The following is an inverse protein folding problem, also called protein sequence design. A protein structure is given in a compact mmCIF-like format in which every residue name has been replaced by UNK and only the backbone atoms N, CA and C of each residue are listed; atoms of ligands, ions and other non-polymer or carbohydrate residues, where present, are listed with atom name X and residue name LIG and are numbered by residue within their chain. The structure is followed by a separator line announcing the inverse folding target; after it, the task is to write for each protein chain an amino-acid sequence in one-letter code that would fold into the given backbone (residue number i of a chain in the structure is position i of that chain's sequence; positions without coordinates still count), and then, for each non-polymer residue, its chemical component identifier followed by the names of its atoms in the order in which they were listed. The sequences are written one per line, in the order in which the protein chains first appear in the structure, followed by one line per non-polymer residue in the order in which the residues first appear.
data_IF_625303572997
#
_entry.id   IF_625303572997
#
_cell.length_a   1.000
_cell.length_b   1.000
_cell.length_c   1.000
_cell.angle_alpha   90.00
_cell.angle_beta   90.00
_cell.angle_gamma   90.00
#
_symmetry.space_group_name_H-M   'P 1'
#
loop_
_entity.id
_entity.type
_entity.pdbx_description
1 polymer ?
#
# COMPACT_ATOMS: atom_id res chain seq x y z
N UNK A 1 27.20 18.95 28.74
CA UNK A 1 27.12 17.70 28.76
C UNK A 1 26.11 16.98 28.70
N UNK A 2 25.29 17.45 29.96
CA UNK A 2 23.83 16.98 30.59
C UNK A 2 22.81 16.88 29.57
N UNK A 3 23.05 18.74 29.14
CA UNK A 3 21.63 19.26 28.31
C UNK A 3 21.78 17.89 27.15
N UNK A 4 22.53 17.84 26.58
CA UNK A 4 22.97 17.07 25.31
C UNK A 4 22.60 15.54 25.55
N UNK A 5 23.25 15.20 26.75
CA UNK A 5 22.98 14.23 26.73
C UNK A 5 20.94 13.59 26.95
N UNK A 6 20.53 14.51 27.81
CA UNK A 6 18.94 14.59 27.42
C UNK A 6 18.53 14.70 26.42
N UNK A 7 19.01 15.45 25.81
CA UNK A 7 18.29 15.99 23.88
C UNK A 7 18.67 13.82 22.86
N UNK A 8 19.73 13.35 23.55
CA UNK A 8 19.71 12.28 22.74
C UNK A 8 19.08 10.76 23.44
N UNK A 9 19.00 11.01 24.78
CA UNK A 9 18.24 10.10 25.25
C UNK A 9 16.47 10.55 24.67
N UNK A 10 16.04 11.53 24.79
CA UNK A 10 14.62 11.83 23.78
C UNK A 10 14.51 11.24 22.37
N UNK A 11 15.77 11.87 21.51
CA UNK A 11 15.43 11.34 20.44
C UNK A 11 15.76 9.53 20.22
N UNK A 12 16.50 8.79 21.09
CA UNK A 12 16.51 7.32 20.82
C UNK A 12 15.46 7.04 21.63
N UNK A 13 14.91 7.03 22.63
CA UNK A 13 13.56 6.62 22.72
C UNK A 13 12.55 6.87 21.80
N UNK A 14 12.79 8.16 20.80
CA UNK A 14 11.47 8.44 19.80
C UNK A 14 11.36 7.20 18.98
N UNK A 15 12.80 7.03 18.70
CA UNK A 15 13.47 5.71 17.59
C UNK A 15 12.61 4.91 17.66
N UNK A 16 13.37 4.47 19.15
CA UNK A 16 13.10 3.12 20.01
C UNK A 16 11.74 2.68 19.74
N UNK A 17 10.57 4.02 20.14
CA UNK A 17 9.05 3.55 20.05
C UNK A 17 8.47 3.39 18.37
N UNK A 18 9.48 4.57 17.53
CA UNK A 18 8.73 4.15 16.05
C UNK A 18 8.84 2.79 15.60
N UNK A 19 10.10 2.35 15.99
CA UNK A 19 10.66 0.97 16.03
C UNK A 19 9.98 -0.09 16.10
N UNK A 20 9.78 -0.24 17.68
CA UNK A 20 8.51 -0.81 18.04
C UNK A 20 7.27 -1.05 17.61
N UNK A 21 6.53 -0.15 17.10
CA UNK A 21 5.32 -0.06 16.39
C UNK A 21 5.27 -0.44 15.59
N UNK A 22 6.55 -0.56 14.39
CA UNK A 22 6.65 -0.98 13.11
C UNK A 22 6.82 -2.38 13.35
N UNK A 23 7.69 -2.81 14.59
CA UNK A 23 8.26 -4.36 14.48
C UNK A 23 6.75 -5.37 14.90
N UNK A 24 6.10 -4.41 15.82
CA UNK A 24 4.49 -5.28 16.13
C UNK A 24 3.60 -5.67 15.68
N UNK A 25 3.48 -4.81 14.06
CA UNK A 25 2.71 -4.25 13.16
C UNK A 25 3.24 -5.78 12.34
N UNK A 26 4.71 -5.83 12.09
CA UNK A 26 5.33 -6.71 10.99
C UNK A 26 5.01 -8.09 11.41
N UNK A 27 5.14 -8.64 12.98
CA UNK A 27 4.88 -9.81 13.58
C UNK A 27 3.01 -10.39 13.82
N UNK A 28 2.71 -9.33 14.31
CA UNK A 28 1.04 -9.50 13.87
C UNK A 28 0.55 -9.94 12.45
N UNK A 29 1.39 -9.24 11.41
CA UNK A 29 1.19 -10.01 10.44
C UNK A 29 1.57 -11.19 9.79
N UNK A 30 2.75 -11.59 10.61
CA UNK A 30 3.40 -12.68 10.18
C UNK A 30 2.70 -14.04 10.99
N UNK A 31 2.30 -13.50 12.25
CA UNK A 31 1.29 -14.68 12.90
C UNK A 31 -0.08 -14.60 12.22
N UNK A 32 -0.66 -13.53 11.41
CA UNK A 32 -1.88 -14.13 10.52
C UNK A 32 -1.21 -14.96 9.08
N UNK A 33 -0.82 -14.46 8.50
CA UNK A 33 -0.18 -15.64 7.39
C UNK A 33 -0.07 -16.66 8.20
N UNK A 34 0.32 -16.97 9.37
CA UNK A 34 0.44 -18.42 9.32
C UNK A 34 -0.73 -19.34 9.66
N UNK A 35 -2.02 -18.15 10.08
CA UNK A 35 -3.29 -18.91 10.15
C UNK A 35 -4.40 -18.75 8.55
N UNK A 36 -4.06 -17.91 8.04
CA UNK A 36 -4.55 -17.77 6.89
C UNK A 36 -4.85 -18.93 5.78
N UNK A 37 -5.64 -19.18 5.66
CA UNK A 37 -6.05 -20.73 4.37
C UNK A 37 -6.21 -20.34 3.28
N UNK A 38 -5.75 -20.28 1.97
CA UNK A 38 -6.08 -20.39 0.95
C UNK A 38 -6.87 -21.45 0.67
N UNK A 39 -8.34 -21.11 0.42
CA UNK A 39 -9.12 -22.48 -0.12
C UNK A 39 -9.27 -22.41 -2.11
N UNK A 40 -8.68 -23.65 -2.34
CA UNK A 40 -9.11 -23.70 -3.79
C UNK A 40 -10.64 -23.81 -4.14
N UNK A 41 -10.71 -22.76 -4.81
CA UNK A 41 -12.39 -22.47 -5.09
C UNK A 41 -12.84 -22.99 -6.25
N UNK A 42 -13.05 -24.89 -6.42
CA UNK A 42 -13.67 -25.37 -7.49
C UNK A 42 -14.94 -25.30 -7.14
N UNK A 43 -15.76 -25.02 -7.98
CA UNK A 43 -16.70 -24.35 -8.08
C UNK A 43 -17.58 -23.44 -7.15
N UNK A 44 -16.77 -22.56 -6.64
CA UNK A 44 -17.34 -21.04 -5.87
C UNK A 44 -17.49 -20.07 -6.86
N UNK A 45 -19.21 -19.27 -6.61
CA UNK A 45 -19.66 -18.76 -6.58
C UNK A 45 -18.87 -17.21 -7.06
N UNK A 46 -18.97 -16.49 -7.87
CA UNK A 46 -18.24 -15.16 -7.57
C UNK A 46 -18.55 -14.39 -6.40
N UNK A 47 -19.60 -14.46 -5.58
CA UNK A 47 -19.67 -13.37 -4.59
C UNK A 47 -19.35 -14.25 -3.16
N UNK A 48 -18.68 -15.77 -3.64
CA UNK A 48 -17.79 -15.96 -2.29
C UNK A 48 -15.81 -15.70 -2.73
N UNK A 49 -15.71 -16.07 -3.95
CA UNK A 49 -14.99 -15.26 -4.25
C UNK A 49 -14.14 -13.52 -3.53
N UNK A 50 -15.30 -12.88 -4.54
CA UNK A 50 -15.32 -11.81 -3.60
C UNK A 50 -15.24 -11.62 -1.92
N UNK A 51 -15.75 -12.23 -0.99
CA UNK A 51 -15.73 -12.05 -0.04
C UNK A 51 -14.64 -13.08 0.94
N UNK A 52 -13.93 -14.30 -0.06
CA UNK A 52 -12.93 -14.46 0.72
C UNK A 52 -11.73 -13.52 0.73
N UNK A 53 -11.40 -13.14 -1.03
CA UNK A 53 -10.61 -11.57 -1.20
C UNK A 53 -10.80 -11.25 -0.44
N UNK A 54 -11.35 -9.88 0.19
CA UNK A 54 -12.05 -9.02 0.87
C UNK A 54 -11.14 -9.68 2.25
N UNK A 55 -11.59 -10.44 2.72
CA UNK A 55 -11.54 -10.98 3.95
C UNK A 55 -9.76 -10.86 3.94
N UNK A 56 -9.10 -11.68 2.95
CA UNK A 56 -7.34 -12.45 3.34
C UNK A 56 -6.81 -10.57 2.92
N UNK A 57 -7.45 -9.60 2.14
CA UNK A 57 -7.19 -8.00 2.33
C UNK A 57 -7.46 -7.67 3.19
N UNK A 58 -8.11 -7.58 3.97
CA UNK A 58 -8.65 -6.96 5.30
C UNK A 58 -7.50 -7.26 6.19
N UNK A 59 -7.28 -8.82 6.34
CA UNK A 59 -6.18 -9.03 7.14
C UNK A 59 -5.04 -8.94 7.11
N UNK A 60 -4.33 -9.38 5.55
CA UNK A 60 -3.19 -9.01 5.58
C UNK A 60 -2.29 -7.77 4.86
N UNK A 61 -3.41 -6.46 4.45
CA UNK A 61 -3.14 -5.40 3.84
C UNK A 61 -3.63 -4.18 4.35
N UNK A 62 -4.95 -4.11 4.66
CA UNK A 62 -5.35 -2.77 5.31
C UNK A 62 -5.80 -2.80 6.68
N UNK A 63 -5.58 -3.78 7.45
CA UNK A 63 -5.52 -3.56 8.84
C UNK A 63 -4.44 -3.56 9.04
N UNK A 64 -3.05 -3.75 8.73
CA UNK A 64 -1.52 -3.81 9.04
C UNK A 64 -1.42 -1.94 8.22
N UNK A 65 -2.19 -1.78 7.13
CA UNK A 65 -2.49 -0.17 6.43
C UNK A 65 -2.62 1.03 7.58
N UNK A 66 -4.08 0.34 8.20
CA UNK A 66 -4.58 1.54 9.17
C UNK A 66 -3.71 1.25 10.08
N UNK A 67 -3.44 0.29 10.62
CA UNK A 67 -2.38 0.32 12.34
C UNK A 67 -1.07 1.37 11.94
N UNK A 68 -0.70 1.10 11.00
CA UNK A 68 0.48 1.91 10.34
C UNK A 68 -0.05 3.42 10.39
N UNK A 69 -0.65 3.83 9.61
CA UNK A 69 -1.34 5.26 9.48
C UNK A 69 -1.63 6.04 10.27
N UNK A 70 -2.32 4.86 11.57
CA UNK A 70 -2.21 5.82 12.74
C UNK A 70 -1.23 6.17 13.84
N UNK A 71 -0.24 5.19 13.38
CA UNK A 71 0.77 4.89 14.40
C UNK A 71 2.15 6.04 13.97
N UNK A 72 2.01 6.41 12.42
CA UNK A 72 3.47 6.85 11.34
C UNK A 72 4.38 7.15 12.00
N UNK A 73 4.83 5.38 12.24
CA UNK A 73 6.36 5.66 13.21
C UNK A 73 7.65 7.07 11.97
N UNK A 74 7.11 6.45 10.69
CA UNK A 74 8.32 6.86 10.16
C UNK A 74 8.15 8.92 10.24
N UNK A 75 6.99 9.47 9.99
CA UNK A 75 7.24 10.87 10.56
C UNK A 75 7.34 11.12 11.40
N UNK A 76 6.92 10.41 12.89
CA UNK A 76 7.51 10.59 13.79
C UNK A 76 9.36 10.61 14.66
N UNK A 77 9.75 9.62 13.26
CA UNK A 77 11.01 9.33 13.48
C UNK A 77 12.10 10.33 12.37
N UNK A 78 11.30 11.36 11.71
CA UNK A 78 11.74 12.15 10.70
C UNK A 78 11.59 13.25 11.79
N UNK A 79 10.54 14.00 12.44
CA UNK A 79 10.12 15.19 13.12
C UNK A 79 10.81 14.95 14.30
N UNK A 80 11.35 13.78 15.23
CA UNK A 80 12.22 13.74 16.31
C UNK A 80 13.71 14.02 15.91
N UNK A 81 13.98 13.47 14.55
CA UNK A 81 15.33 13.81 14.10
C UNK A 81 15.80 15.84 13.65
N UNK A 82 14.55 15.60 13.05
CA UNK A 82 14.75 17.27 12.89
C UNK A 82 14.66 17.76 14.50
N UNK A 83 14.08 17.88 15.71
CA UNK A 83 13.61 18.34 16.44
C UNK A 83 15.10 18.59 17.29
N UNK A 84 15.63 17.52 16.95
CA UNK A 84 16.86 17.13 17.91
C UNK A 84 18.31 17.75 17.41
N UNK A 85 18.48 18.09 15.76
CA UNK A 85 18.84 19.17 15.27
C UNK A 85 18.85 20.34 15.40
N UNK A 86 17.35 20.94 15.15
CA UNK A 86 17.05 22.11 16.28
C UNK A 86 17.32 22.63 17.49
N UNK A 87 17.52 21.62 18.61
CA UNK A 87 18.09 21.36 19.62
C UNK A 87 19.45 21.49 20.00
N UNK A 88 20.63 20.57 18.85
CA UNK A 88 21.68 20.86 18.92
C UNK A 88 22.28 22.19 18.69
N UNK A 89 20.88 22.98 17.80
CA UNK A 89 21.58 24.04 17.28
C UNK A 89 21.22 25.34 18.55
N UNK A 90 19.97 25.34 19.19
CA UNK A 90 20.09 25.80 20.02
C UNK A 90 21.09 25.88 21.40
N UNK A 91 21.52 24.99 21.62
CA UNK A 91 22.44 24.43 22.59
C UNK A 91 23.90 25.14 22.15
N UNK A 92 24.24 25.21 20.78
CA UNK A 92 25.09 25.60 20.41
C UNK A 92 25.23 27.60 20.58
N UNK A 93 23.89 28.06 20.46
CA UNK A 93 23.50 29.48 20.09
C UNK A 93 23.23 29.92 21.73
N UNK A 94 23.12 29.20 22.66
CA UNK A 94 23.14 29.59 24.24
C UNK A 94 24.79 29.20 24.72
N UNK A 95 25.51 28.86 24.27
CA UNK A 95 27.08 28.86 24.74
C UNK A 95 27.67 30.19 24.25
N UNK A 96 28.55 31.05 25.74
CA UNK A 96 29.20 32.15 25.26
C UNK A 96 30.04 31.91 24.25
N UNK A 97 30.68 32.73 23.59
CA UNK A 97 31.42 33.06 22.08
C UNK A 97 32.90 32.68 22.58
N UNK A 98 33.04 32.91 23.71
CA UNK A 98 34.75 32.55 24.36
C UNK A 98 34.71 32.18 25.80
N UNK A 99 35.46 31.38 26.53
CA UNK A 99 35.43 30.99 27.92
C UNK A 99 37.05 31.17 28.21
N UNK A 100 37.34 32.07 29.53
CA UNK A 100 38.51 32.07 29.67
C UNK A 100 39.13 30.83 30.55
N UNK A 101 39.93 30.14 30.06
CA UNK A 101 40.57 28.35 30.74
C UNK A 101 42.03 28.84 30.30
N UNK A 102 42.44 28.16 32.00
CA UNK A 102 43.64 28.26 32.28
C UNK A 102 44.38 26.60 31.79
N UNK A 103 45.51 25.85 31.65
CA UNK A 103 45.48 24.89 30.95
C UNK A 103 45.61 23.71 32.34
N UNK A 104 45.86 24.39 33.71
CA UNK A 104 45.05 23.77 34.58
C UNK A 104 43.70 23.28 34.66
N UNK A 105 42.88 24.27 34.57
CA UNK A 105 41.46 24.27 34.68
C UNK A 105 40.84 23.01 33.71
N UNK A 106 41.22 23.49 32.25
CA UNK A 106 41.07 22.34 31.48
C UNK A 106 41.15 20.51 31.71
N UNK A 107 42.49 20.62 32.45
CA UNK A 107 43.00 19.53 32.95
C UNK A 107 41.83 19.08 34.24
N UNK A 108 41.11 19.41 35.05
CA UNK A 108 40.58 19.42 36.25
C UNK A 108 39.23 19.03 35.37
N UNK A 109 38.54 19.55 34.34
CA UNK A 109 37.32 19.60 33.98
C UNK A 109 37.41 17.84 33.14
N UNK A 110 38.54 17.25 32.84
CA UNK A 110 38.68 16.13 32.35
C UNK A 110 39.28 14.74 33.31
N UNK A 111 39.39 15.24 34.58
CA UNK A 111 40.34 14.12 34.92
C UNK A 111 40.98 12.89 34.72
N UNK A 112 40.58 11.79 34.95
CA UNK A 112 41.36 10.75 34.40
C UNK A 112 42.19 10.29 33.25
N UNK A 113 40.87 11.31 32.16
CA UNK A 113 40.68 10.95 30.79
C UNK A 113 41.98 11.64 29.67
N UNK A 114 42.32 12.30 30.17
CA UNK A 114 43.63 13.31 29.76
C UNK A 114 45.23 12.44 29.29
N UNK A 115 45.29 12.39 27.77
CA UNK A 115 46.46 11.86 27.93
C UNK A 115 48.19 12.77 28.50
N UNK A 116 49.22 11.72 28.27
CA UNK A 116 50.33 11.91 28.91
C UNK A 116 50.59 13.37 28.45
N UNK A 117 50.59 13.10 26.74
CA UNK A 117 50.62 14.20 26.30
C UNK A 117 49.84 15.57 26.39
N UNK A 118 48.83 15.60 26.64
CA UNK A 118 47.90 16.52 26.88
C UNK A 118 47.71 17.22 28.35
N UNK A 119 48.30 16.28 29.59
CA UNK A 119 48.45 16.72 31.00
C UNK A 119 49.55 17.56 30.35
N UNK A 120 50.99 17.08 29.80
CA UNK A 120 52.02 17.97 29.65
C UNK A 120 52.03 19.47 29.46
N UNK A 121 51.46 19.60 28.03
CA UNK A 121 51.10 20.80 27.30
C UNK A 121 50.37 21.68 28.44
N UNK A 122 48.81 21.32 29.06
CA UNK A 122 48.18 22.15 30.05
C UNK A 122 49.05 23.03 30.79
N UNK A 123 50.18 21.92 31.14
CA UNK A 123 50.53 22.20 32.37
C UNK A 123 51.75 23.23 32.08
N UNK A 124 52.11 23.27 31.04
CA UNK A 124 52.92 24.18 29.93
C UNK A 124 52.35 25.39 29.75
N UNK A 125 50.92 25.71 30.06
CA UNK A 125 50.16 26.91 29.55
C UNK A 125 48.96 27.24 30.95
N UNK A 126 50.06 27.91 31.27
CA UNK A 126 49.56 28.29 32.85
C UNK A 126 48.74 29.55 32.99
N UNK A 127 49.16 30.49 31.76
CA UNK A 127 48.22 31.90 31.50
C UNK A 127 46.80 31.37 30.91
N UNK A 128 46.33 32.04 30.91
CA UNK A 128 44.63 32.14 30.83
C UNK A 128 44.31 32.36 29.72
N UNK A 129 43.17 31.85 28.78
CA UNK A 129 43.53 31.94 27.13
C UNK A 129 41.75 32.51 26.80
N UNK A 130 41.32 32.99 25.97
CA UNK A 130 40.03 32.99 25.55
C UNK A 130 39.53 31.85 24.53
N UNK A 131 39.78 30.72 25.20
CA UNK A 131 38.80 29.89 24.14
C UNK A 131 37.83 29.65 23.50
N UNK A 132 37.77 29.93 22.30
CA UNK A 132 35.98 30.37 21.50
C UNK A 132 35.33 28.63 21.16
N UNK A 133 34.67 28.78 22.69
CA UNK A 133 34.12 27.30 23.01
C UNK A 133 32.52 27.48 22.06
N UNK A 134 31.73 28.42 21.90
CA UNK A 134 31.00 27.87 20.56
C UNK A 134 31.71 27.73 19.26
N UNK A 135 32.32 28.44 18.79
CA UNK A 135 32.97 27.74 17.68
C UNK A 135 33.80 26.37 17.56
N UNK A 136 33.94 26.01 18.70
CA UNK A 136 34.91 24.55 18.86
C UNK A 136 33.37 23.22 18.93
N UNK A 137 32.90 23.73 20.09
CA UNK A 137 31.60 22.94 19.48
C UNK A 137 30.65 22.53 18.55
N UNK A 138 30.58 23.95 17.75
CA UNK A 138 29.74 24.04 16.69
C UNK A 138 30.01 23.19 15.68
N UNK A 139 31.45 23.47 15.36
CA UNK A 139 32.69 22.64 14.03
C UNK A 139 32.35 20.87 14.87
N UNK A 140 32.48 20.14 15.86
CA UNK A 140 32.57 19.05 16.25
C UNK A 140 31.24 18.41 15.96
N UNK A 141 29.93 19.34 16.65
CA UNK A 141 28.68 18.85 16.03
C UNK A 141 28.32 18.78 14.95
N UNK A 142 29.11 19.33 13.99
CA UNK A 142 28.99 19.67 12.38
C UNK A 142 29.79 18.17 11.71
N UNK A 143 30.66 17.80 12.78
CA UNK A 143 31.37 16.38 12.18
C UNK A 143 31.15 15.15 12.42
N UNK A 144 30.07 15.43 13.55
CA UNK A 144 29.25 14.24 14.44
C UNK A 144 28.02 13.97 13.32
N UNK A 145 27.43 15.24 13.07
CA UNK A 145 26.37 14.99 11.98
C UNK A 145 26.23 14.58 10.94
N UNK A 146 27.62 14.84 10.20
CA UNK A 146 28.08 14.07 8.77
C UNK A 146 28.49 12.38 9.08
N UNK A 147 28.60 12.16 10.40
CA UNK A 147 28.87 10.26 10.63
C UNK A 147 27.93 9.98 10.88
N UNK A 148 26.74 10.46 11.48
CA UNK A 148 25.43 10.09 11.58
C UNK A 148 24.60 10.20 10.70
N UNK A 149 24.77 11.01 9.64
CA UNK A 149 24.13 10.44 8.54
C UNK A 149 23.88 9.13 7.94
N UNK A 150 25.39 8.50 8.29
CA UNK A 150 25.31 6.95 7.38
C UNK A 150 24.44 6.46 8.27
N UNK A 151 24.18 6.56 9.60
CA UNK A 151 23.45 5.51 11.02
C UNK A 151 22.08 6.05 10.50
N UNK A 152 21.95 7.06 10.39
CA UNK A 152 20.66 8.14 10.17
C UNK A 152 20.02 7.07 8.84
N UNK A 153 20.47 6.94 7.65
CA UNK A 153 20.51 6.48 6.56
C UNK A 153 19.91 4.71 6.55
N UNK A 154 20.79 4.09 7.66
CA UNK A 154 19.81 2.76 7.50
C UNK A 154 18.95 2.78 8.25
N UNK A 155 18.80 3.65 9.44
CA UNK A 155 17.43 3.20 10.81
C UNK A 155 16.14 3.93 9.51
N UNK A 156 16.48 5.18 8.48
CA UNK A 156 15.53 5.22 7.50
C UNK A 156 15.22 4.38 6.53
N UNK A 157 16.60 3.67 6.17
CA UNK A 157 16.11 2.57 5.24
C UNK A 157 15.24 1.54 5.44
N UNK A 158 16.01 0.82 6.83
CA UNK A 158 14.81 0.10 7.52
C UNK A 158 13.26 -0.21 7.77
N UNK A 159 12.94 1.33 8.33
CA UNK A 159 11.34 1.91 8.42
C UNK A 159 10.86 1.76 6.83
N UNK A 160 12.25 2.47 5.63
CA UNK A 160 10.79 2.18 4.39
C UNK A 160 11.17 1.17 4.15
N UNK A 161 11.49 0.01 3.99
CA UNK A 161 11.46 -1.11 3.62
C UNK A 161 11.15 -1.86 4.58
N UNK A 162 10.51 -2.03 5.87
CA UNK A 162 9.05 -2.50 6.59
C UNK A 162 7.92 -1.88 6.32
N UNK A 163 7.84 -0.35 5.87
CA UNK A 163 6.72 -0.27 5.75
C UNK A 163 6.36 -0.71 4.09
N UNK A 164 7.28 -1.31 2.69
CA UNK A 164 7.19 -1.66 1.59
C UNK A 164 6.88 -3.42 1.79
N UNK A 165 7.32 -4.11 2.49
CA UNK A 165 6.92 -5.59 3.03
C UNK A 165 5.72 -5.80 3.42
N UNK A 166 4.85 -4.48 3.95
CA UNK A 166 3.42 -4.32 4.45
C UNK A 166 2.74 -5.19 3.16
N UNK A 167 2.91 -4.48 2.34
CA UNK A 167 1.76 -5.77 0.95
C UNK A 167 2.46 -6.89 0.34
N UNK A 168 3.70 -7.14 1.05
CA UNK A 168 3.86 -8.60 0.46
C UNK A 168 3.21 -9.67 0.69
N UNK A 169 3.02 -9.91 2.00
CA UNK A 169 2.13 -11.22 2.28
C UNK A 169 0.90 -11.07 1.32
N UNK A 170 -0.30 -9.60 1.53
CA UNK A 170 -1.21 -9.95 0.41
C UNK A 170 -0.73 -9.97 -0.92
N UNK A 171 0.64 -9.38 -1.47
CA UNK A 171 0.76 -10.18 -2.96
C UNK A 171 0.30 -10.97 -3.10
N UNK A 172 1.07 -12.15 -2.40
CA UNK A 172 1.71 -13.26 -2.48
C UNK A 172 0.12 -14.50 -2.42
N UNK A 173 -0.55 -13.78 -1.65
CA UNK A 173 -1.79 -14.74 -1.24
C UNK A 173 -2.83 -13.95 -2.28
N UNK A 174 -2.93 -12.80 -3.10
CA UNK A 174 -3.61 -12.51 -3.84
C UNK A 174 -3.24 -13.41 -5.18
N UNK A 175 -2.12 -13.81 -5.18
CA UNK A 175 -1.76 -14.22 -6.66
C UNK A 175 -2.19 -15.35 -6.65
N UNK A 176 -1.68 -16.30 -5.37
CA UNK A 176 -2.45 -17.66 -5.23
C UNK A 176 -4.02 -17.72 -5.56
N UNK A 177 -4.90 -17.02 -5.29
CA UNK A 177 -6.46 -16.55 -5.15
C UNK A 177 -6.42 -16.39 -6.65
N UNK A 178 -5.84 -15.38 -7.63
CA UNK A 178 -6.19 -15.29 -8.59
C UNK A 178 -6.09 -16.44 -9.36
N UNK A 179 -4.29 -17.06 -9.39
CA UNK A 179 -4.52 -18.58 -10.25
C UNK A 179 -5.48 -19.13 -9.85
N UNK A 180 -6.08 -19.25 -8.72
CA UNK A 180 -6.31 -20.83 -7.98
C UNK A 180 -7.87 -20.09 -9.07
N UNK A 181 -8.44 -19.13 -9.24
CA UNK A 181 -9.53 -18.67 -10.17
C UNK A 181 -9.61 -19.50 -11.18
N UNK A 182 -8.49 -19.16 -11.98
CA UNK A 182 -8.07 -19.32 -13.20
C UNK A 182 -7.92 -20.48 -13.57
N UNK A 183 -8.17 -21.48 -12.70
CA UNK A 183 -8.35 -22.51 -12.92
C UNK A 183 -6.78 -23.69 -13.21
N UNK A 184 -5.67 -22.77 -12.37
CA UNK A 184 -4.18 -23.08 -12.38
C UNK A 184 -3.66 -23.13 -10.72
N UNK A 185 -4.25 -23.54 -9.66
CA UNK A 185 -3.76 -23.49 -8.35
C UNK A 185 -2.56 -23.65 -8.50
N UNK A 186 -1.71 -23.08 -7.64
CA UNK A 186 -0.55 -23.11 -7.12
C UNK A 186 -0.27 -24.32 -6.60
N UNK A 187 0.69 -24.89 -6.68
CA UNK A 187 1.50 -25.92 -5.99
C UNK A 187 1.50 -25.84 -4.34
N UNK A 188 0.92 -26.83 -3.41
CA UNK A 188 0.93 -26.03 -2.78
C UNK A 188 2.50 -25.50 -1.88
N UNK A 189 3.67 -26.84 -1.94
CA UNK A 189 5.28 -26.30 -2.12
C UNK A 189 5.22 -24.62 -2.86
N UNK A 190 5.00 -24.46 -3.36
CA UNK A 190 5.06 -22.92 -4.58
C UNK A 190 4.81 -22.10 -3.45
N UNK A 191 3.43 -22.51 -2.60
CA UNK A 191 2.80 -21.30 -1.85
C UNK A 191 3.74 -21.43 -0.56
N UNK A 192 4.13 -22.06 -0.23
CA UNK A 192 4.58 -22.46 1.27
C UNK A 192 6.39 -21.67 1.08
N UNK A 193 6.60 -22.15 0.37
CA UNK A 193 7.98 -21.17 -0.55
C UNK A 193 7.49 -19.92 -0.30
N UNK A 194 6.98 -19.08 -0.90
CA UNK A 194 6.76 -17.82 -0.84
C UNK A 194 6.21 -17.14 0.26
N UNK A 195 5.85 -18.08 1.42
CA UNK A 195 5.52 -17.80 2.73
C UNK A 195 6.54 -17.73 3.43
N UNK A 196 7.33 -18.52 3.56
CA UNK A 196 8.52 -19.16 4.00
C UNK A 196 9.33 -17.61 3.58
N UNK A 197 9.90 -17.64 2.61
CA UNK A 197 10.40 -16.18 1.43
C UNK A 197 9.92 -15.01 2.56
N UNK A 198 8.68 -14.92 2.65
CA UNK A 198 8.39 -13.55 3.34
C UNK A 198 8.27 -13.64 4.51
N UNK A 199 8.43 -14.76 5.31
CA UNK A 199 9.13 -14.74 6.86
C UNK A 199 9.98 -14.01 6.87
N UNK A 200 10.82 -15.31 6.19
CA UNK A 200 12.11 -14.64 6.36
C UNK A 200 12.86 -13.19 6.33
N UNK A 201 12.30 -12.36 5.36
CA UNK A 201 12.48 -11.44 4.65
C UNK A 201 12.14 -10.70 5.62
N UNK A 202 11.05 -11.05 6.30
CA UNK A 202 10.09 -10.14 7.52
C UNK A 202 11.12 -9.49 8.60
N UNK A 203 11.54 -11.35 8.73
CA UNK A 203 12.76 -11.37 10.45
C UNK A 203 13.83 -10.48 9.46
N UNK A 204 14.37 -10.89 9.00
CA UNK A 204 15.65 -10.22 8.47
C UNK A 204 15.52 -8.51 8.89
N UNK A 205 14.76 -8.30 7.96
CA UNK A 205 14.15 -7.06 8.29
C UNK A 205 13.86 -6.31 9.83
N UNK A 206 13.45 -6.95 10.24
CA UNK A 206 13.23 -6.86 12.45
C UNK A 206 14.82 -6.70 12.44
N UNK A 207 15.47 -7.84 12.53
CA UNK A 207 17.07 -7.62 12.67
C UNK A 207 18.01 -6.18 12.23
N UNK A 208 17.57 -6.04 11.22
CA UNK A 208 18.57 -4.83 10.17
C UNK A 208 17.57 -3.44 11.20
N UNK A 209 16.52 -3.81 11.51
CA UNK A 209 16.37 -1.85 12.13
C UNK A 209 16.64 -1.98 13.77
N UNK A 210 16.83 -3.34 14.32
CA UNK A 210 17.17 -3.66 15.69
C UNK A 210 18.94 -3.25 15.68
N UNK A 211 19.39 -3.86 14.42
CA UNK A 211 20.96 -3.40 14.66
C UNK A 211 21.23 -2.31 13.93
N UNK A 212 20.01 -1.43 13.52
CA UNK A 212 20.50 -0.06 13.13
C UNK A 212 20.43 1.05 14.67
N UNK A 213 19.81 0.82 15.29
CA UNK A 213 19.18 0.99 16.63
C UNK A 213 20.12 0.74 17.54
N UNK A 214 21.25 -0.11 17.71
CA UNK A 214 22.38 -0.28 18.54
C UNK A 214 23.07 0.05 17.67
N UNK A 215 23.51 0.77 16.70
CA UNK A 215 24.03 1.39 16.29
C UNK A 215 24.29 2.75 16.43
N UNK A 216 22.85 3.38 16.45
CA UNK A 216 22.23 4.50 16.98
C UNK A 216 22.75 4.95 18.36
N UNK A 217 22.76 3.65 19.70
CA UNK A 217 23.17 4.30 20.42
C UNK A 217 25.20 3.95 20.76
N UNK A 218 25.07 3.24 20.37
CA UNK A 218 26.75 2.97 20.45
C UNK A 218 27.26 4.56 19.49
N UNK A 219 26.81 4.99 19.19
CA UNK A 219 26.96 6.24 18.20
C UNK A 219 26.66 7.53 18.63
N UNK A 220 25.83 7.18 19.70
CA UNK A 220 25.40 8.41 20.76
C UNK A 220 26.68 8.24 22.33
N UNK A 221 26.93 7.14 22.27
CA UNK A 221 27.85 6.87 23.24
C UNK A 221 29.14 7.59 23.46
N UNK A 222 28.91 7.29 21.58
CA UNK A 222 31.10 7.58 21.67
C UNK A 222 31.00 9.52 20.91
N UNK A 223 29.55 9.51 20.67
CA UNK A 223 29.49 11.32 20.34
C UNK A 223 30.00 12.46 21.26
N UNK A 224 29.01 11.49 22.59
CA UNK A 224 29.45 13.08 23.84
C UNK A 224 31.38 12.72 24.09
N UNK A 225 31.67 11.85 24.20
CA UNK A 225 33.25 11.30 24.27
C UNK A 225 34.38 12.20 23.47
N UNK A 226 34.04 11.86 22.02
CA UNK A 226 34.02 12.63 20.98
C UNK A 226 34.39 13.85 21.10
N UNK A 227 33.10 15.04 21.06
CA UNK A 227 33.33 16.17 21.77
C UNK A 227 33.46 17.23 22.74
N UNK A 228 33.65 16.18 23.93
CA UNK A 228 34.99 16.06 25.09
C UNK A 228 36.11 16.18 24.44
N UNK A 229 36.73 15.02 23.69
CA UNK A 229 37.77 15.31 23.23
C UNK A 229 38.25 16.19 22.59
N UNK A 230 37.15 17.00 21.55
CA UNK A 230 37.50 18.00 20.73
C UNK A 230 37.85 19.46 21.16
N UNK A 231 37.17 20.02 22.61
CA UNK A 231 37.04 20.52 23.19
C UNK A 231 38.48 20.84 23.93
N UNK A 232 39.12 20.07 24.16
CA UNK A 232 40.58 19.74 24.59
C UNK A 232 41.54 19.86 23.62
N UNK A 233 41.59 19.49 22.35
CA UNK A 233 42.41 19.76 21.25
C UNK A 233 42.07 20.72 21.29
N UNK A 234 41.07 21.77 20.91
CA UNK A 234 40.59 23.28 20.72
C UNK A 234 41.73 24.25 22.23
N UNK A 235 41.46 23.92 23.04
CA UNK A 235 42.19 24.59 23.99
C UNK A 235 44.01 24.22 24.36
N UNK A 236 44.20 22.99 23.54
CA UNK A 236 45.75 22.75 23.68
C UNK A 236 46.25 23.37 22.55
N UNK A 237 45.92 23.40 21.69
CA UNK A 237 46.34 23.43 20.02
C UNK A 237 45.88 24.94 19.19
N UNK A 238 44.85 25.16 19.79
CA UNK A 238 44.39 26.73 19.40
C UNK A 238 44.53 27.28 17.86
N UNK A 239 43.98 26.71 17.01
CA UNK A 239 43.72 26.96 15.57
C UNK A 239 42.40 27.60 14.84
N UNK A 240 42.93 28.32 14.23
CA UNK A 240 41.79 29.27 13.56
C UNK A 240 40.91 28.10 12.74
N UNK A 241 39.62 28.22 13.27
CA UNK A 241 38.50 27.18 12.59
C UNK A 241 37.82 28.06 11.64
N UNK A 242 37.74 27.91 10.81
CA UNK A 242 36.74 28.14 9.61
C UNK A 242 35.31 27.81 9.81
N UNK A 243 34.65 28.46 9.96
CA UNK A 243 33.04 28.41 10.01
C UNK A 243 32.41 28.17 8.97
N UNK A 244 31.98 26.49 8.32
CA UNK A 244 32.13 26.29 7.13
C UNK A 244 30.11 25.93 6.97
N UNK A 245 29.29 26.83 6.22
CA UNK A 245 27.61 26.81 6.40
C UNK A 245 27.32 25.54 6.02
N UNK A 246 26.19 25.08 6.87
CA UNK A 246 26.10 23.20 6.72
C UNK A 246 24.73 22.99 6.72
N UNK A 247 23.87 24.29 6.56
CA UNK A 247 22.01 24.01 7.48
C UNK A 247 21.62 23.38 5.78
N UNK A 248 22.15 23.78 4.50
CA UNK A 248 21.61 23.42 3.85
C UNK A 248 21.79 21.56 3.17
N UNK A 249 23.02 20.91 3.16
CA UNK A 249 22.86 19.83 2.72
C UNK A 249 22.35 19.00 3.93
N UNK A 250 22.32 19.51 5.08
CA UNK A 250 21.24 18.26 5.92
C UNK A 250 19.75 18.07 5.82
N UNK A 251 19.43 19.50 5.79
CA UNK A 251 17.89 19.80 5.57
C UNK A 251 17.48 19.09 4.33
N UNK A 252 18.74 18.79 3.10
CA UNK A 252 18.10 18.73 1.47
C UNK A 252 18.18 16.58 1.81
N UNK A 253 18.71 16.45 2.58
CA UNK A 253 19.02 14.80 2.60
C UNK A 253 17.99 14.51 3.68
N UNK A 254 17.44 15.20 4.46
CA UNK A 254 16.22 14.91 5.30
C UNK A 254 15.14 14.72 4.34
N UNK A 255 14.62 15.66 3.47
CA UNK A 255 13.50 16.02 2.49
C UNK A 255 14.01 15.18 1.66
N UNK A 256 14.92 14.62 1.25
CA UNK A 256 14.82 13.23 0.44
C UNK A 256 14.44 11.88 0.84
N UNK A 257 14.77 11.94 1.90
CA UNK A 257 14.50 10.95 2.50
C UNK A 257 12.83 10.78 3.11
N UNK A 258 12.52 11.76 3.36
CA UNK A 258 11.11 12.10 3.39
C UNK A 258 10.21 11.98 2.04
N UNK A 259 10.91 12.33 0.55
CA UNK A 259 10.31 12.44 -0.66
C UNK A 259 10.43 10.62 -0.68
N UNK A 260 11.52 9.94 -0.48
CA UNK A 260 11.38 8.50 -0.43
C UNK A 260 10.67 7.70 0.08
N UNK A 261 10.05 8.43 1.04
CA UNK A 261 9.14 7.75 1.95
C UNK A 261 7.93 7.51 1.78
N UNK A 262 7.36 8.61 1.54
CA UNK A 262 6.38 9.40 0.78
C UNK A 262 5.84 8.00 -0.45
N UNK A 263 7.05 8.15 -1.05
CA UNK A 263 7.10 7.59 -2.44
C UNK A 263 6.61 5.37 -2.11
N UNK A 264 7.13 5.31 -1.11
CA UNK A 264 6.93 3.78 -0.44
C UNK A 264 5.49 3.64 -0.14
N UNK A 265 5.11 4.98 0.63
CA UNK A 265 3.62 5.01 1.21
C UNK A 265 3.06 5.23 0.03
N UNK A 266 2.97 6.02 -0.87
CA UNK A 266 2.04 6.04 -2.25
C UNK A 266 1.99 4.56 -2.80
N UNK A 267 3.16 3.70 -2.70
CA UNK A 267 3.09 2.29 -3.55
C UNK A 267 2.14 1.16 -2.58
N UNK A 268 2.09 1.62 -1.25
CA UNK A 268 1.31 0.56 0.04
C UNK A 268 -0.03 1.37 -0.22
N UNK A 269 -0.18 2.22 -0.43
CA UNK A 269 -1.98 2.47 -0.57
C UNK A 269 -2.15 2.45 -1.82
N UNK A 270 -1.67 2.67 -2.91
CA UNK A 270 -2.02 2.00 -4.38
C UNK A 270 -2.13 1.25 -4.21
N UNK A 271 -1.77 -0.40 -3.67
CA UNK A 271 -2.05 -1.81 -3.23
C UNK A 271 -3.61 -1.46 -2.70
N UNK A 272 -3.58 -1.06 -1.62
CA UNK A 272 -4.86 -1.25 -1.15
C UNK A 272 -6.23 -0.38 -1.87
N UNK A 273 -5.12 0.84 -2.71
CA UNK A 273 -7.01 1.50 -3.95
C UNK A 273 -6.79 0.60 -4.43
N UNK A 274 -5.73 -0.36 -5.51
CA UNK A 274 -6.48 -1.69 -6.40
C UNK A 274 -7.14 -2.06 -5.69
N UNK A 275 -7.11 -2.56 -4.60
CA UNK A 275 -7.93 -4.18 -4.12
C UNK A 275 -9.08 -3.81 -3.94
N UNK A 276 -9.19 -2.30 -3.43
CA UNK A 276 -10.52 -1.83 -3.09
C UNK A 276 -11.30 -1.57 -4.37
N UNK A 277 -10.60 -1.25 -5.28
CA UNK A 277 -11.35 -0.92 -7.02
C UNK A 277 -11.41 -2.20 -7.49
N UNK A 278 -11.31 -3.49 -7.29
CA UNK A 278 -11.11 -4.79 -7.94
C UNK A 278 -12.21 -5.09 -7.27
N UNK A 279 -12.44 -5.51 -6.10
CA UNK A 279 -14.26 -5.60 -4.70
C UNK A 279 -15.00 -4.92 -5.35
N UNK A 280 -14.63 -3.73 -6.19
CA UNK A 280 -16.05 -3.18 -6.43
C UNK A 280 -16.71 -3.33 -8.49
N UNK A 281 -14.80 -3.47 -8.41
CA UNK A 281 -15.19 -4.17 -10.23
C UNK A 281 -16.23 -5.71 -9.97
N UNK A 282 -15.59 -6.32 -9.25
CA UNK A 282 -16.35 -7.53 -8.83
C UNK A 282 -17.57 -7.57 -8.54
N UNK A 283 -18.18 -6.38 -7.83
CA UNK A 283 -19.83 -6.56 -7.24
C UNK A 283 -20.52 -5.98 -8.23
N UNK A 284 -20.11 -4.91 -9.74
CA UNK A 284 -20.32 -4.95 -10.87
C UNK A 284 -21.04 -6.01 -11.55
N UNK A 285 -19.97 -6.99 -11.63
CA UNK A 285 -19.81 -8.35 -12.62
C UNK A 285 -20.35 -9.04 -11.72
N UNK A 286 -20.45 -9.41 -10.37
CA UNK A 286 -21.78 -10.16 -9.47
C UNK A 286 -22.91 -9.31 -9.72
N UNK A 287 -23.43 -8.15 -9.65
CA UNK A 287 -24.87 -7.80 -9.97
C UNK A 287 -25.35 -7.95 -11.70
N UNK A 288 -23.97 -7.54 -12.85
CA UNK A 288 -24.28 -8.15 -13.65
C UNK A 288 -25.17 -9.84 -14.00
N UNK A 289 -24.22 -10.59 -13.75
CA UNK A 289 -24.60 -12.41 -12.84
C UNK A 289 -25.88 -12.43 -13.07
N UNK A 290 -26.20 -11.69 -11.21
CA UNK A 290 -27.08 -11.79 -11.09
C UNK A 290 -28.56 -11.17 -11.58
N UNK A 291 -28.86 -10.34 -12.74
CA UNK A 291 -29.56 -9.79 -13.24
C UNK A 291 -29.69 -10.96 -14.60
N UNK A 292 -28.87 -11.41 -15.30
CA UNK A 292 -28.85 -12.64 -16.05
C UNK A 292 -29.44 -13.89 -15.54
N UNK A 293 -29.41 -14.13 -14.63
CA UNK A 293 -29.80 -15.06 -13.61
C UNK A 293 -31.87 -15.20 -13.67
N UNK A 294 -31.74 -13.65 -13.01
CA UNK A 294 -33.24 -13.50 -12.85
C UNK A 294 -34.42 -13.24 -14.30
N UNK A 295 -33.27 -12.82 -15.14
CA UNK A 295 -33.83 -12.93 -16.57
C UNK A 295 -34.10 -14.44 -17.13
N UNK A 296 -33.32 -15.61 -17.01
CA UNK A 296 -33.45 -17.13 -16.76
C UNK A 296 -34.36 -17.71 -16.31
N UNK A 297 -34.37 -16.82 -14.99
CA UNK A 297 -35.76 -17.88 -14.10
C UNK A 297 -36.87 -16.97 -14.41
N UNK A 298 -36.98 -15.83 -15.40
CA UNK A 298 -37.99 -15.30 -15.56
C UNK A 298 -38.81 -16.20 -16.90
N UNK A 299 -37.75 -16.55 -17.64
CA UNK A 299 -37.67 -17.27 -18.78
C UNK A 299 -38.57 -18.92 -18.64
N UNK A 300 -37.55 -18.94 -17.77
CA UNK A 300 -38.24 -20.49 -17.17
C UNK A 300 -39.55 -20.87 -16.91
N UNK A 301 -39.90 -19.78 -15.96
CA UNK A 301 -41.26 -19.39 -15.28
C UNK A 301 -42.19 -19.25 -16.50
N UNK A 302 -41.50 -18.41 -17.30
CA UNK A 302 -42.90 -18.16 -18.83
C UNK A 302 -42.88 -19.52 -19.45
N UNK A 303 -41.72 -20.63 -20.16
CA UNK A 303 -41.89 -21.80 -20.34
C UNK A 303 -42.72 -22.72 -19.37
N UNK A 304 -43.11 -23.05 -17.93
CA UNK A 304 -43.33 -23.76 -17.35
C UNK A 304 -45.26 -23.36 -16.68
N UNK A 305 -45.40 -22.50 -17.11
CA UNK A 305 -46.56 -21.42 -17.60
C UNK A 305 -47.26 -21.90 -18.76
N UNK A 306 -46.81 -21.68 -20.06
CA UNK A 306 -46.88 -22.06 -21.71
C UNK A 306 -46.70 -23.72 -21.19
N UNK A 307 -46.45 -24.65 -20.94
CA UNK A 307 -46.86 -25.85 -20.44
C UNK A 307 -47.98 -26.47 -19.99
N UNK A 308 -48.33 -25.63 -18.71
CA UNK A 308 -49.22 -25.82 -17.91
C UNK A 308 -50.62 -25.76 -18.81
N UNK A 309 -50.50 -24.53 -19.16
CA UNK A 309 -51.53 -23.97 -20.26
C UNK A 309 -52.06 -25.33 -21.52
N UNK A 310 -50.62 -25.64 -21.99
CA UNK A 310 -50.92 -26.94 -23.07
C UNK A 310 -51.42 -27.75 -22.82
N UNK A 311 -51.14 -28.67 -21.50
CA UNK A 311 -51.40 -29.52 -20.61
C UNK A 311 -53.03 -29.29 -19.96
N UNK A 312 -53.55 -28.05 -19.79
CA UNK A 312 -54.65 -27.62 -19.02
C UNK A 312 -55.82 -27.74 -20.93
N UNK A 313 -55.06 -27.45 -21.69
CA UNK A 313 -55.97 -27.36 -22.98
C UNK A 313 -55.93 -28.79 -23.51
N UNK A 314 -54.81 -30.00 -23.23
CA UNK A 314 -55.56 -31.41 -23.79
C UNK A 314 -56.52 -31.92 -22.67
N UNK A 315 -56.03 -31.50 -21.77
CA UNK A 315 -56.95 -32.77 -20.57
C UNK A 315 -58.56 -31.63 -20.32
N UNK A 316 -58.78 -30.23 -20.97
CA UNK A 316 -60.02 -29.63 -20.09
C UNK A 316 -60.52 -29.07 -21.56
N UNK A 317 -60.18 -29.41 -22.53
CA UNK A 317 -60.57 -28.26 -23.65
C UNK A 317 -61.08 -26.79 -23.08
N UNK A 318 -60.16 -25.88 -22.28
CA UNK A 318 -60.60 -25.09 -21.53
C UNK A 318 -60.21 -23.77 -22.46
N UNK A 319 -61.26 -22.93 -22.32
CA UNK A 319 -61.19 -21.41 -22.73
C UNK A 319 -60.11 -20.65 -23.23
N UNK A 320 -59.22 -20.87 -21.92
CA UNK A 320 -58.17 -20.09 -22.11
C UNK A 320 -57.47 -19.18 -23.16
N UNK A 321 -56.52 -17.76 -23.10
CA UNK A 321 -55.56 -17.50 -23.77
C UNK A 321 -53.92 -17.81 -23.68
N UNK A 322 -53.64 -18.24 -24.42
CA UNK A 322 -52.06 -18.43 -24.29
C UNK A 322 -50.93 -17.62 -23.69
N UNK A 323 -50.11 -17.92 -22.59
CA UNK A 323 -49.79 -16.87 -21.95
C UNK A 323 -48.77 -15.55 -22.94
N UNK A 324 -48.30 -15.18 -22.20
CA UNK A 324 -47.81 -14.18 -23.01
C UNK A 324 -46.36 -14.23 -22.35
N UNK A 325 -45.29 -13.97 -23.32
CA UNK A 325 -43.95 -14.56 -22.84
C UNK A 325 -43.21 -12.87 -21.43
N UNK A 326 -43.10 -13.30 -20.73
CA UNK A 326 -42.90 -12.25 -19.45
C UNK A 326 -41.37 -11.84 -19.11
N UNK A 327 -40.42 -12.37 -19.90
CA UNK A 327 -39.15 -11.80 -19.80
C UNK A 327 -38.96 -10.48 -20.64
N UNK A 328 -38.55 -9.52 -20.28
CA UNK A 328 -37.62 -8.70 -21.13
C UNK A 328 -36.58 -8.88 -21.35
N UNK A 329 -35.62 -9.35 -22.39
CA UNK A 329 -34.44 -9.36 -23.30
C UNK A 329 -33.70 -8.14 -22.80
N UNK A 330 -32.48 -8.13 -22.21
CA UNK A 330 -32.12 -7.06 -21.94
C UNK A 330 -30.99 -7.48 -23.12
N UNK A 331 -30.43 -6.30 -24.24
CA UNK A 331 -29.49 -6.54 -25.10
C UNK A 331 -28.39 -6.32 -24.55
N UNK A 332 -27.51 -7.15 -25.06
CA UNK A 332 -25.76 -7.77 -24.78
C UNK A 332 -25.30 -6.07 -24.73
N UNK A 333 -25.20 -5.37 -25.72
CA UNK A 333 -24.88 -4.41 -25.84
C UNK A 333 -24.82 -3.58 -25.18
N UNK A 334 -26.46 -3.14 -24.42
CA UNK A 334 -26.44 -2.50 -22.90
C UNK A 334 -26.00 -2.71 -22.02
N UNK A 335 -26.14 -3.89 -22.12
CA UNK A 335 -25.24 -4.77 -20.79
C UNK A 335 -23.86 -4.25 -20.41
N UNK A 336 -23.03 -4.27 -21.64
CA UNK A 336 -21.16 -4.29 -22.33
C UNK A 336 -21.20 -2.90 -21.73
N UNK A 337 -22.20 -1.72 -22.27
CA UNK A 337 -22.03 -0.58 -22.08
C UNK A 337 -22.13 0.00 -20.95
N UNK A 338 -22.79 -0.49 -19.70
CA UNK A 338 -23.20 -0.43 -18.37
C UNK A 338 -22.19 -1.03 -17.57
N UNK A 339 -21.60 -2.07 -18.04
CA UNK A 339 -19.95 -2.90 -17.75
C UNK A 339 -19.33 -1.53 -17.87
N UNK A 340 -19.10 -1.36 -19.22
CA UNK A 340 -18.11 0.00 -19.60
C UNK A 340 -17.99 1.22 -18.56
N UNK A 341 -19.32 1.33 -18.41
CA UNK A 341 -19.50 2.71 -18.13
C UNK A 341 -19.31 2.81 -16.43
N UNK A 342 -19.54 1.71 -15.86
CA UNK A 342 -19.38 1.15 -14.33
C UNK A 342 -17.63 1.19 -14.00
N UNK A 343 -17.04 0.10 -15.11
CA UNK A 343 -15.75 0.28 -14.87
C UNK A 343 -14.66 1.72 -15.24
N UNK A 344 -15.23 2.28 -15.92
CA UNK A 344 -14.47 3.66 -16.35
C UNK A 344 -14.54 4.45 -14.90
N UNK A 345 -15.80 4.83 -14.67
CA UNK A 345 -16.05 5.39 -13.23
C UNK A 345 -15.41 4.60 -11.87
N UNK A 346 -15.21 3.49 -11.76
CA UNK A 346 -14.71 3.03 -10.79
C UNK A 346 -13.13 3.33 -11.00
N UNK A 347 -12.23 3.34 -12.26
CA UNK A 347 -11.01 3.51 -12.17
C UNK A 347 -10.70 5.05 -12.08
N UNK A 348 -11.44 5.78 -12.22
CA UNK A 348 -11.37 7.43 -11.61
C UNK A 348 -11.42 7.50 -10.27
N UNK A 349 -11.22 5.98 -8.99
CA UNK A 349 -11.04 6.20 -8.04
C UNK A 349 -9.41 6.26 -7.68
N UNK A 350 -8.59 5.54 -8.36
CA UNK A 350 -7.52 5.27 -8.39
C UNK A 350 -6.62 6.39 -8.40
N UNK A 351 -4.86 6.47 -8.06
CA UNK A 351 -4.71 7.68 -8.72
C UNK A 351 -4.33 7.81 -10.29
N UNK A 352 -4.80 8.80 -10.53
CA UNK A 352 -3.93 9.26 -12.53
C UNK A 352 -2.29 8.25 -12.26
N UNK A 353 -1.63 8.86 -11.52
CA UNK A 353 0.50 8.10 -11.88
C UNK A 353 0.46 8.48 -10.45
N UNK A 354 1.64 7.14 -10.40
CA UNK A 354 1.81 7.09 -8.65
C UNK A 354 3.95 6.62 -9.12
N UNK A 355 3.99 7.72 -7.74
CA UNK A 355 5.92 7.15 -8.16
C UNK A 355 6.05 6.59 -7.06
N UNK A 356 7.11 5.42 -8.11
CA UNK A 356 7.47 4.33 -6.66
C UNK A 356 9.12 4.30 -6.92
N UNK A 357 9.57 4.15 -6.00
CA UNK A 357 11.52 4.09 -5.74
C UNK A 357 12.06 2.86 -6.35
N UNK A 358 12.08 2.21 -7.32
CA UNK A 358 12.77 1.12 -7.80
C UNK A 358 13.90 0.26 -6.29
N UNK A 359 14.66 1.13 -5.95
CA UNK A 359 15.79 0.77 -5.18
C UNK A 359 16.07 1.59 -3.70
N UNK A 360 15.74 1.58 -3.21
CA UNK A 360 16.20 2.09 -1.44
C UNK A 360 17.74 1.88 -1.11
N UNK A 361 18.18 2.91 -1.11
CA UNK A 361 19.64 3.06 -0.11
C UNK A 361 19.88 4.18 1.22
N UNK A 362 20.43 3.35 1.83
CA UNK A 362 21.01 3.91 2.88
C UNK A 362 21.39 5.62 2.62
N UNK A 363 22.54 5.16 1.47
CA UNK A 363 23.15 6.57 0.74
C UNK A 363 22.51 7.35 0.39
N UNK A 364 22.54 9.05 0.33
CA UNK A 364 22.00 9.45 -0.60
C UNK A 364 23.14 9.30 -1.71
N UNK A 365 22.61 8.57 -2.94
CA UNK A 365 23.29 8.42 -4.45
C UNK A 365 22.76 9.43 -4.85
N UNK A 366 23.36 10.09 -6.24
CA UNK A 366 23.53 10.74 -7.18
C UNK A 366 22.63 10.86 -7.61
N UNK A 367 21.90 9.69 -8.33
CA UNK A 367 20.20 9.87 -8.94
C UNK A 367 19.64 8.10 -8.37
N UNK A 368 18.60 8.76 -7.60
CA UNK A 368 17.64 7.35 -7.24
C UNK A 368 16.56 7.21 -8.30
N UNK A 369 16.71 6.22 -9.22
CA UNK A 369 15.66 5.48 -10.31
C UNK A 369 14.40 5.30 -9.20
N UNK A 370 13.53 6.43 -10.21
CA UNK A 370 12.59 6.80 -10.12
C UNK A 370 11.93 5.87 -11.37
N UNK A 371 10.40 5.08 -11.19
CA UNK A 371 9.42 4.82 -11.99
C UNK A 371 8.20 5.16 -12.19
N UNK A 372 7.69 6.16 -12.85
CA UNK A 372 6.13 6.73 -12.62
C UNK A 372 5.31 5.44 -13.06
N UNK A 373 4.33 4.90 -12.82
CA UNK A 373 3.17 3.88 -12.97
C UNK A 373 2.02 5.00 -13.02
N UNK A 374 0.90 4.44 -14.18
CA UNK A 374 -0.31 4.58 -14.49
C UNK A 374 -1.33 3.93 -14.22
N UNK A 375 -1.81 3.78 -13.22
CA UNK A 375 -2.68 2.41 -12.95
C UNK A 375 -3.66 2.41 -13.85
N UNK A 376 -4.50 3.95 -13.85
CA UNK A 376 -5.39 3.36 -14.46
C UNK A 376 -6.00 3.74 -16.01
N UNK A 377 -4.94 4.17 -16.77
CA UNK A 377 -4.47 3.59 -18.18
C UNK A 377 -4.39 1.94 -18.07
N UNK A 378 -3.04 1.69 -17.07
CA UNK A 378 -3.08 0.19 -17.22
C UNK A 378 -3.99 -1.04 -17.22
N UNK A 379 -4.59 -0.61 -16.20
CA UNK A 379 -5.87 -1.28 -15.87
C UNK A 379 -7.18 -1.25 -17.41
N UNK A 380 -7.49 0.28 -17.69
CA UNK A 380 -8.33 0.59 -18.50
C UNK A 380 -7.61 -0.21 -20.26
N UNK A 381 -6.72 -0.25 -20.22
CA UNK A 381 -5.64 -0.94 -21.54
C UNK A 381 -6.00 -2.44 -21.22
N UNK A 382 -5.67 -2.82 -20.43
CA UNK A 382 -5.55 -4.36 -19.89
C UNK A 382 -7.25 -5.14 -19.95
N UNK A 383 -8.54 -4.15 -19.59
CA UNK A 383 -9.98 -4.64 -19.94
C UNK A 383 -9.82 -4.77 -21.55
N UNK A 384 -9.77 -3.37 -22.03
CA UNK A 384 -9.90 -3.38 -23.53
C UNK A 384 -9.39 -4.61 -24.62
N UNK A 385 -8.01 -4.69 -24.28
CA UNK A 385 -7.59 -5.85 -24.94
C UNK A 385 -7.79 -7.18 -24.68
N UNK A 386 -8.39 -7.61 -23.55
CA UNK A 386 -7.98 -9.21 -23.02
C UNK A 386 -9.61 -9.22 -22.61
N UNK A 387 -10.81 -8.65 -22.10
CA UNK A 387 -11.84 -8.62 -20.77
C UNK A 387 -12.39 -8.69 -21.56
N UNK A 388 -12.68 -6.97 -22.64
CA UNK A 388 -13.64 -6.83 -23.43
C UNK A 388 -14.42 -7.63 -24.06
N UNK A 389 -13.42 -8.01 -25.58
CA UNK A 389 -13.80 -9.24 -26.26
C UNK A 389 -14.62 -10.60 -25.93
N UNK A 390 -14.26 -11.18 -24.74
CA UNK A 390 -14.54 -12.31 -23.72
C UNK A 390 -15.90 -11.54 -23.50
N UNK A 391 -15.85 -10.93 -22.55
CA UNK A 391 -17.63 -10.20 -21.68
C UNK A 391 -18.55 -10.03 -22.95
N UNK A 392 -18.29 -9.42 -24.20
CA UNK A 392 -18.92 -9.49 -25.07
C UNK A 392 -19.79 -10.80 -25.42
N UNK A 393 -18.90 -11.24 -25.53
CA UNK A 393 -18.71 -12.84 -26.03
C UNK A 393 -19.56 -13.59 -25.79
N UNK A 394 -19.49 -13.59 -24.36
CA UNK A 394 -20.21 -14.32 -23.04
C UNK A 394 -21.83 -13.51 -23.41
N UNK A 395 -22.37 -12.58 -23.28
CA UNK A 395 -23.21 -11.84 -23.37
C UNK A 395 -24.10 -12.30 -24.58
N UNK A 396 -23.52 -11.54 -25.63
CA UNK A 396 -23.97 -12.11 -26.73
C UNK A 396 -24.77 -13.64 -26.76
N UNK A 397 -23.77 -14.84 -26.76
CA UNK A 397 -24.14 -16.27 -26.04
C UNK A 397 -25.47 -16.16 -25.27
N UNK A 398 -25.70 -15.73 -24.62
CA UNK A 398 -26.51 -15.59 -23.55
C UNK A 398 -27.76 -14.99 -23.68
N UNK A 399 -27.36 -14.19 -24.65
CA UNK A 399 -28.81 -12.64 -25.35
C UNK A 399 -29.63 -14.19 -25.87
N UNK A 400 -28.13 -14.85 -27.15
CA UNK A 400 -28.93 -15.49 -28.06
C UNK A 400 -30.00 -16.72 -27.71
N UNK A 401 -29.15 -17.22 -26.95
CA UNK A 401 -30.10 -18.60 -26.09
C UNK A 401 -31.41 -17.75 -25.51
N UNK A 402 -31.25 -16.94 -24.73
CA UNK A 402 -32.63 -16.28 -24.15
C UNK A 402 -33.51 -16.15 -25.26
N UNK A 403 -33.05 -15.30 -26.46
CA UNK A 403 -34.47 -14.99 -27.52
C UNK A 403 -34.34 -16.15 -28.09
N UNK A 404 -33.74 -17.19 -28.39
CA UNK A 404 -34.10 -18.41 -28.82
C UNK A 404 -35.34 -19.00 -27.79
N UNK A 405 -35.28 -19.11 -26.70
CA UNK A 405 -36.66 -19.36 -25.93
C UNK A 405 -37.48 -18.70 -26.17
N UNK A 406 -37.27 -17.63 -26.05
CA UNK A 406 -38.91 -16.77 -26.58
C UNK A 406 -39.14 -17.07 -27.72
N UNK A 407 -38.61 -17.01 -28.75
CA UNK A 407 -38.97 -17.26 -30.29
C UNK A 407 -39.78 -18.52 -30.06
N UNK A 408 -39.67 -19.59 -29.66
CA UNK A 408 -40.06 -21.00 -29.25
C UNK A 408 -41.53 -20.67 -28.52
N UNK A 409 -41.74 -19.97 -27.50
CA UNK A 409 -42.83 -19.91 -26.66
C UNK A 409 -43.97 -18.58 -28.07
N UNK A 410 -42.92 -17.97 -28.83
CA UNK A 410 -44.03 -16.90 -29.41
C UNK A 410 -44.26 -18.03 -30.66
N UNK A 411 -43.92 -18.81 -31.14
CA UNK A 411 -44.17 -19.83 -32.71
C UNK A 411 -45.16 -20.96 -31.93
N UNK A 412 -45.08 -21.38 -30.35
CA UNK A 412 -46.02 -22.04 -29.93
C UNK A 412 -47.87 -21.34 -30.02
N UNK A 413 -47.64 -20.35 -30.01
CA UNK A 413 -48.57 -19.27 -30.09
C UNK A 413 -49.06 -19.19 -31.12
N UNK A 414 -48.65 -19.21 -32.19
CA UNK A 414 -48.84 -18.94 -33.68
C UNK A 414 -50.13 -19.76 -34.14
N UNK A 415 -50.17 -20.67 -34.25
CA UNK A 415 -51.10 -21.03 -34.57
C UNK A 415 -52.28 -21.63 -33.99
N UNK A 416 -51.91 -21.09 -32.41
CA UNK A 416 -53.18 -21.09 -31.76
C UNK A 416 -54.07 -19.58 -32.15
N UNK A 417 -53.38 -18.73 -32.36
CA UNK A 417 -54.12 -16.82 -32.98
C UNK A 417 -54.88 -17.44 -34.45
N UNK A 418 -54.45 -18.39 -35.37
CA UNK A 418 -54.82 -18.33 -36.23
C UNK A 418 -56.29 -19.34 -36.27
N UNK A 419 -56.37 -20.17 -35.27
CA UNK A 419 -57.76 -20.42 -35.16
C UNK A 419 -59.00 -19.92 -34.68
N UNK A 420 -58.29 -18.48 -33.64
CA UNK A 420 -59.36 -17.63 -33.51
C UNK A 420 -59.93 -16.91 -34.21
N UNK A 421 -58.91 -16.57 -35.59
CA UNK A 421 -60.04 -15.67 -36.18
C UNK A 421 -60.86 -15.21 -36.74
N UNK A 422 -62.06 -15.09 -36.59
CA UNK A 422 -63.52 -15.25 -37.21
C UNK A 422 -63.24 -14.68 -38.96
N UNK A 423 -63.65 -16.36 -39.73
CA UNK A 423 -63.61 -16.16 -41.22
C UNK A 423 -65.03 -14.75 -40.94
N UNK A 424 -65.26 -13.67 -41.42
CA UNK A 424 -65.62 -12.78 -41.66
C UNK A 424 -66.05 -13.07 -43.37
N UNK A 425 -67.21 -13.75 -43.65
CA UNK A 425 -67.73 -14.30 -44.61
C UNK A 425 -68.50 -12.69 -44.73
N UNK A 426 -68.22 -11.79 -45.38
CA UNK A 426 -69.28 -11.34 -46.21
C UNK A 426 -69.70 -11.76 -47.04
N UNK A 427 -71.29 -12.27 -46.74
CA UNK A 427 -72.30 -12.53 -48.20
C UNK A 427 -72.49 -11.70 -48.83
N UNK A 428 -72.17 -11.10 -49.81
CA UNK A 428 -72.82 -9.98 -50.82
C UNK A 428 -74.46 -10.37 -51.42
N UNK A 429 -75.26 -10.17 -50.93
CA UNK A 429 -76.52 -10.45 -51.15
C UNK A 429 -76.91 -9.69 -52.30
N UNK A 430 -76.83 -9.63 -53.47
CA UNK A 430 -77.49 -8.92 -54.93
C UNK A 430 -78.85 -9.44 -55.30
N UNK A 431 -80.04 -8.74 -55.10
CA UNK A 431 -81.48 -9.60 -55.40
C UNK A 431 -81.55 -9.42 -56.92
N UNK A 432 -82.21 -10.44 -57.49
CA UNK A 432 -82.36 -10.73 -58.39
C UNK A 432 -84.22 -9.21 -58.95
N UNK A 433 -84.07 -8.67 -60.44
CA UNK A 433 -85.10 -8.65 -60.61
C UNK A 433 -85.73 -9.63 -61.92
#
# INVERSE_FOLDING_TARGET
MERLGSCSDRLIAELEDCWRDQRAILESQLRQLGVTSITTPEGQDLGTFQKERGEIARTLLLEPLTRWERRRPYERALVAIETYDRSLEKLVSALPEAVLVSGPQALGLLGERASRGQRRLALLRRRERALPLKAIVAEELRKLSRLRSKVEGRYLLALALSLRQLKRPWEVARAALDASAQGQPWPGRSLELQWEETKSSTEMLIQHGESALSEWRAWYAAAARRLARSVLVGVVWGGRRKTLDFGDRRAVNLARWAEKLRAVEAEVRLEAALERSEGRLLALFQRALEGLISEQTSLLAGLDEAMDWLREQIEQDSQGVFPLPKAGIVPASSRLSELEAGLRAELQTLPQSCEIVARLSASPRRRTPWKKLYPRETLYHAFVRTGRTEIARVLEEIEAEHRKIVQEIERAREPLVWERRPVIITMSTTPIK
#
